data_IF_746995001661
#
_entry.id   IF_746995001661
#
_cell.length_a   1.000
_cell.length_b   1.000
_cell.length_c   1.000
_cell.angle_alpha   90.00
_cell.angle_beta   90.00
_cell.angle_gamma   90.00
#
_symmetry.space_group_name_H-M   'P 1'
#
loop_
_entity.id
_entity.type
_entity.pdbx_description
1 polymer ?
#
# COMPACT_ATOMS: atom_id res chain seq x y z
N UNK A 1 -0.65 -25.10 4.50
CA UNK A 1 -1.32 -23.38 4.39
C UNK A 1 -0.86 -22.90 3.81
N UNK A 2 -0.96 -21.47 3.33
CA UNK A 2 -0.27 -20.88 2.42
C UNK A 2 0.12 -19.91 3.35
N UNK A 3 1.28 -19.28 3.31
CA UNK A 3 2.36 -18.73 4.23
C UNK A 3 1.72 -17.14 4.07
N UNK A 4 1.32 -17.23 2.49
CA UNK A 4 0.88 -15.59 2.19
C UNK A 4 -0.19 -15.37 1.39
N UNK A 5 -0.72 -14.55 0.82
CA UNK A 5 -2.07 -14.11 0.01
C UNK A 5 -1.67 -13.27 -1.34
N UNK A 6 -2.09 -13.61 -2.41
CA UNK A 6 -1.58 -12.34 -3.09
C UNK A 6 -3.20 -12.10 -4.25
N UNK A 7 -3.60 -10.89 -4.06
CA UNK A 7 -4.28 -10.16 -4.43
C UNK A 7 -4.24 -8.86 -5.90
N UNK A 8 -5.29 -9.17 -6.80
CA UNK A 8 -4.89 -7.88 -7.29
C UNK A 8 -6.05 -7.03 -7.32
N UNK A 9 -5.77 -6.22 -6.90
CA UNK A 9 -6.80 -5.06 -6.64
C UNK A 9 -6.44 -3.49 -7.17
N UNK A 10 -7.24 -2.83 -7.68
CA UNK A 10 -7.56 -1.87 -8.52
C UNK A 10 -7.43 -0.83 -7.74
N UNK A 11 -5.84 0.21 -8.21
CA UNK A 11 -4.88 1.46 -8.00
C UNK A 11 -5.71 2.20 -6.84
N UNK A 12 -7.65 2.31 -7.47
CA UNK A 12 -8.11 2.92 -6.38
C UNK A 12 -8.45 2.50 -5.13
N UNK A 13 -8.35 1.20 -5.02
CA UNK A 13 -9.14 -0.12 -4.02
C UNK A 13 -7.20 0.86 -2.78
N UNK A 14 -6.53 0.06 -3.65
CA UNK A 14 -4.86 0.40 -2.59
C UNK A 14 -5.27 2.03 -2.35
N UNK A 15 -5.48 3.13 -2.92
CA UNK A 15 -5.25 3.83 -2.68
C UNK A 15 -6.34 4.95 -1.50
N UNK A 16 -7.57 4.31 -1.53
CA UNK A 16 -8.43 4.30 -0.81
C UNK A 16 -8.08 3.72 0.74
N UNK A 17 -7.67 2.63 0.40
CA UNK A 17 -6.54 2.60 2.40
C UNK A 17 -5.88 3.04 2.65
N UNK A 18 -4.80 3.72 2.22
CA UNK A 18 -3.66 4.50 2.35
C UNK A 18 -4.59 5.43 3.13
N UNK A 19 -5.54 6.49 1.98
CA UNK A 19 -6.37 7.35 2.61
C UNK A 19 -7.09 7.18 4.20
N UNK A 20 -7.72 6.17 4.04
CA UNK A 20 -8.75 5.35 5.36
C UNK A 20 -7.54 4.98 6.23
N UNK A 21 -6.17 5.35 6.02
CA UNK A 21 -5.29 5.14 7.09
C UNK A 21 -5.52 3.63 7.39
N UNK A 22 -5.92 2.67 6.85
CA UNK A 22 -6.74 1.34 6.89
C UNK A 22 -4.26 0.33 7.05
N UNK A 23 -3.61 0.93 5.80
CA UNK A 23 -2.52 0.95 5.35
C UNK A 23 -1.50 1.49 6.21
N UNK A 24 -0.70 1.20 7.40
CA UNK A 24 0.34 2.29 8.09
C UNK A 24 1.40 1.85 7.22
N UNK A 25 2.20 3.07 7.02
CA UNK A 25 3.43 2.96 6.66
C UNK A 25 4.49 3.14 8.03
N UNK A 26 5.45 2.81 8.25
CA UNK A 26 6.13 2.54 9.22
C UNK A 26 6.82 4.16 9.11
N UNK A 27 6.98 5.02 10.06
CA UNK A 27 8.24 5.75 10.53
C UNK A 27 9.79 6.06 10.00
N UNK A 28 10.03 4.20 10.67
CA UNK A 28 11.40 3.98 10.01
C UNK A 28 11.89 3.59 8.64
N UNK A 29 10.83 3.88 7.95
CA UNK A 29 11.14 4.00 6.66
C UNK A 29 12.18 4.74 5.92
N UNK A 30 12.40 4.49 4.85
CA UNK A 30 13.86 5.40 4.16
C UNK A 30 12.66 6.51 3.76
N UNK A 31 13.34 7.98 3.36
CA UNK A 31 12.63 9.10 2.58
C UNK A 31 12.12 8.68 0.95
N UNK A 32 11.40 9.44 1.07
CA UNK A 32 10.83 9.26 -0.66
C UNK A 32 12.20 9.98 -1.35
N UNK A 33 12.52 8.79 -2.45
CA UNK A 33 13.81 9.42 -3.50
C UNK A 33 13.58 9.34 -4.55
N UNK A 34 12.53 9.07 -5.01
CA UNK A 34 12.18 8.97 -6.45
C UNK A 34 12.21 10.62 -7.16
N UNK A 35 12.74 10.25 -8.04
CA UNK A 35 12.95 11.88 -9.42
C UNK A 35 11.39 11.57 -9.84
N UNK A 36 10.92 13.12 -10.46
CA UNK A 36 9.47 12.49 -11.02
C UNK A 36 9.55 12.13 -12.28
N UNK A 37 10.55 11.89 -12.96
CA UNK A 37 10.57 10.64 -14.38
C UNK A 37 10.50 9.74 -13.58
N UNK A 38 11.00 8.95 -12.66
CA UNK A 38 10.35 7.48 -12.01
C UNK A 38 8.78 7.21 -12.05
N UNK A 39 7.94 8.67 -11.24
CA UNK A 39 6.89 9.06 -10.83
C UNK A 39 6.14 8.58 -12.07
N UNK A 40 6.35 9.49 -13.12
CA UNK A 40 6.21 8.99 -14.41
C UNK A 40 5.91 7.87 -15.43
N UNK A 41 7.19 7.19 -15.23
CA UNK A 41 7.31 6.42 -15.60
C UNK A 41 6.27 4.94 -14.82
N UNK A 42 6.57 5.07 -13.74
CA UNK A 42 5.63 3.93 -13.02
C UNK A 42 3.96 4.43 -13.19
N UNK A 43 3.09 5.95 -13.78
CA UNK A 43 1.91 6.07 -14.21
C UNK A 43 1.67 5.39 -15.67
N UNK A 44 2.75 5.74 -16.48
CA UNK A 44 2.97 5.66 -17.87
C UNK A 44 2.54 2.93 -17.98
N UNK A 45 3.48 3.22 -17.23
CA UNK A 45 3.42 1.26 -17.18
C UNK A 45 2.21 0.99 -16.82
N UNK A 46 1.34 1.68 -15.52
CA UNK A 46 -0.10 0.89 -14.89
C UNK A 46 -0.80 1.27 -16.68
N UNK A 47 -0.86 2.81 -16.98
CA UNK A 47 -1.56 3.15 -18.06
C UNK A 47 -1.51 2.10 -19.05
N UNK A 48 -0.56 1.49 -20.06
CA UNK A 48 -0.26 0.97 -20.86
C UNK A 48 -0.61 -0.68 -20.07
N UNK A 49 -0.71 -1.05 -19.53
CA UNK A 49 -1.01 -2.58 -18.18
C UNK A 49 0.23 -2.69 -18.07
N UNK A 50 1.44 -2.27 -18.54
CA UNK A 50 2.97 -3.34 -18.14
C UNK A 50 2.77 -4.10 -16.93
N UNK A 51 3.30 -4.98 -16.60
CA UNK A 51 3.30 -5.77 -15.06
C UNK A 51 4.51 -5.02 -14.32
N UNK A 52 3.71 -4.58 -13.24
CA UNK A 52 4.48 -3.67 -12.13
C UNK A 52 4.96 -4.58 -10.86
N UNK A 53 5.73 -4.59 -10.61
CA UNK A 53 6.15 -5.15 -9.16
C UNK A 53 4.89 -5.10 -7.89
N UNK A 54 4.75 -6.10 -6.63
CA UNK A 54 3.77 -6.36 -5.72
C UNK A 54 4.04 -5.00 -4.61
N UNK A 55 2.99 -4.55 -4.39
CA UNK A 55 2.97 -4.04 -3.09
C UNK A 55 2.83 -4.93 -2.10
N UNK A 56 3.50 -4.79 -0.62
CA UNK A 56 3.37 -6.30 0.10
C UNK A 56 3.32 -5.39 1.62
N UNK A 57 1.98 -6.09 2.14
CA UNK A 57 1.73 -5.64 3.36
C UNK A 57 1.60 -7.13 4.23
N UNK A 58 2.07 -6.69 5.68
CA UNK A 58 1.47 -7.31 6.97
C UNK A 58 0.45 -7.13 7.59
N UNK A 59 -0.18 -7.90 7.63
CA UNK A 59 -1.69 -7.84 8.90
C UNK A 59 -1.32 -8.00 10.38
N UNK A 60 -1.63 -7.45 11.57
CA UNK A 60 -1.49 -8.54 12.61
C UNK A 60 -2.63 -8.90 13.07
N UNK A 61 -2.60 -9.61 13.54
CA UNK A 61 -3.72 -10.85 14.32
C UNK A 61 -4.78 -9.92 14.51
N UNK A 62 -5.95 -10.40 14.43
CA UNK A 62 -7.33 -9.93 15.65
C UNK A 62 -7.16 -10.03 16.78
N UNK A 63 -7.57 -8.81 17.43
CA UNK A 63 -7.29 -9.28 19.13
C UNK A 63 -8.84 -9.42 19.50
N UNK A 64 -8.92 -10.48 20.64
CA UNK A 64 -10.44 -9.98 21.19
C UNK A 64 -10.27 -8.94 22.30
N UNK A 65 -11.17 -8.17 22.00
CA UNK A 65 -11.66 -6.59 23.22
C UNK A 65 -12.48 -7.61 24.32
N UNK A 66 -12.47 -6.19 25.07
CA UNK A 66 -13.20 -6.38 26.29
C UNK A 66 -14.58 -7.32 26.32
N UNK A 67 -15.28 -6.54 25.33
CA UNK A 67 -16.75 -6.56 24.64
C UNK A 67 -16.71 -7.44 24.06
N UNK A 68 -16.06 -8.71 24.14
CA UNK A 68 -16.42 -9.75 23.01
C UNK A 68 -16.12 -9.47 21.42
N UNK A 69 -15.66 -7.86 21.26
CA UNK A 69 -15.99 -7.91 19.43
C UNK A 69 -14.43 -8.79 19.03
N UNK A 70 -13.93 -8.80 17.90
CA UNK A 70 -12.27 -8.90 17.59
C UNK A 70 -11.95 -7.32 17.09
N UNK A 71 -11.04 -6.87 17.03
CA UNK A 71 -10.02 -5.94 16.69
C UNK A 71 -9.68 -5.84 15.55
N UNK A 72 -10.14 -4.78 14.22
CA UNK A 72 -9.36 -5.05 12.93
C UNK A 72 -7.72 -4.94 13.37
N UNK A 73 -6.84 -5.65 13.20
CA UNK A 73 -5.71 -5.83 12.52
C UNK A 73 -4.95 -4.43 11.59
N UNK A 74 -4.46 -3.94 12.14
CA UNK A 74 -3.83 -3.09 11.05
C UNK A 74 -2.80 -3.57 10.07
N UNK A 75 -2.96 -2.97 9.27
CA UNK A 75 -2.46 -3.56 7.65
C UNK A 75 -1.22 -2.40 8.10
N UNK A 76 -0.16 -2.83 8.02
CA UNK A 76 1.43 -2.02 7.71
C UNK A 76 2.14 -2.64 6.76
N UNK A 77 2.60 -1.52 5.69
CA UNK A 77 3.28 -1.73 4.39
C UNK A 77 4.86 -2.22 4.82
N UNK A 78 5.36 -3.14 4.13
CA UNK A 78 6.67 -4.00 4.26
C UNK A 78 7.58 -3.25 2.69
N UNK A 79 6.85 -3.69 1.48
CA UNK A 79 7.35 -3.35 0.60
C UNK A 79 6.31 -2.58 -0.20
N UNK A 80 6.77 -1.44 -1.32
CA UNK A 80 6.28 -0.87 -1.89
C UNK A 80 6.22 0.81 -1.77
N UNK A 81 6.85 0.83 -0.57
CA UNK A 81 6.76 2.64 -0.29
C UNK A 81 6.91 4.10 -1.46
N UNK A 82 8.23 3.26 -2.20
CA UNK A 82 8.13 4.39 -3.28
C UNK A 82 6.74 4.63 -3.86
N UNK A 83 6.35 3.41 -4.80
CA UNK A 83 5.22 2.98 -5.38
C UNK A 83 4.11 3.60 -4.86
N UNK A 84 3.78 3.33 -4.22
CA UNK A 84 2.59 3.82 -3.17
C UNK A 84 2.50 5.38 -3.10
N UNK A 85 3.70 6.05 -2.69
CA UNK A 85 3.99 7.47 -2.34
C UNK A 85 4.16 8.25 -3.77
N UNK A 86 4.35 7.53 -4.72
CA UNK A 86 4.27 7.75 -5.87
C UNK A 86 2.84 7.95 -7.08
N UNK A 87 2.13 7.36 -6.33
CA UNK A 87 0.47 6.26 -6.67
C UNK A 87 -0.42 8.06 -5.60
N UNK A 88 0.62 7.73 -4.67
CA UNK A 88 -0.51 9.03 -3.84
C UNK A 88 -0.44 10.73 -4.23
N UNK A 89 0.68 10.81 -4.73
CA UNK A 89 1.73 11.98 -4.88
C UNK A 89 0.78 12.55 -6.14
N UNK A 90 0.74 11.44 -6.96
CA UNK A 90 0.11 11.54 -8.54
C UNK A 90 -1.49 11.67 -8.95
N UNK A 91 -1.81 10.76 -7.94
CA UNK A 91 -3.14 10.75 -8.24
C UNK A 91 -3.67 11.44 -7.26
N UNK A 92 -3.77 11.50 -6.21
CA UNK A 92 -4.78 11.88 -4.97
C UNK A 92 -4.08 13.86 -4.58
N UNK A 93 -3.08 13.92 -4.81
CA UNK A 93 -2.32 15.37 -5.15
C UNK A 93 -1.94 15.90 -3.13
N UNK A 94 -1.14 14.54 -3.02
CA UNK A 94 -1.26 14.38 -1.38
C UNK A 94 0.37 13.98 -0.99
#
# INVERSE_FOLDING_TARGET
MAKYSVHQQPVETLLSWIKAGEIAIPEIQRPFVWKASKVRDLIDSLYHGYPVGYIITWRNPDVKLKNGELSAGKKVLIDGQQRITALTAAIVGQ
#
